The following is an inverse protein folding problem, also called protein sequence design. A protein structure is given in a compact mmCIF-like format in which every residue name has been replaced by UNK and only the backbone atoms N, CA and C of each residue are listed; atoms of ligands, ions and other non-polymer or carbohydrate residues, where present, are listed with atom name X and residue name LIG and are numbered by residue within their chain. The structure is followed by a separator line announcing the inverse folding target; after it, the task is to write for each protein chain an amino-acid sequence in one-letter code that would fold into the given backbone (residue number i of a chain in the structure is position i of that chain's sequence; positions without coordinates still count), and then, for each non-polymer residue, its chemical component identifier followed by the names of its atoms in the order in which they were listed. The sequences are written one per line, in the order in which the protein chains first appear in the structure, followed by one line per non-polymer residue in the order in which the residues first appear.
data_IF_017372860430
#
_entry.id   IF_017372860430
#
_cell.length_a   1.000
_cell.length_b   1.000
_cell.length_c   1.000
_cell.angle_alpha   90.00
_cell.angle_beta   90.00
_cell.angle_gamma   90.00
#
_symmetry.space_group_name_H-M   'P 1'
#
loop_
_entity.id
_entity.type
_entity.pdbx_description
1 polymer ?
#
# COMPACT_ATOMS: atom_id res chain seq x y z
N UNK A 1 -1.46 29.00 -25.85
CA UNK A 1 -2.60 29.42 -24.88
C UNK A 1 -2.53 28.97 -23.42
N UNK A 2 -2.20 29.94 -22.73
CA UNK A 2 -2.00 29.28 -21.57
C UNK A 2 -2.66 28.42 -20.94
N UNK A 3 -3.21 27.45 -20.46
CA UNK A 3 -3.65 26.56 -19.53
C UNK A 3 -3.65 26.94 -18.11
N UNK A 4 -4.58 27.17 -17.21
CA UNK A 4 -5.03 26.31 -15.65
C UNK A 4 -5.58 25.50 -15.67
N UNK A 5 -5.15 24.65 -14.81
CA UNK A 5 -6.36 23.79 -14.10
C UNK A 5 -7.17 24.68 -13.06
N UNK A 6 -8.32 24.36 -12.82
CA UNK A 6 -9.21 24.87 -12.01
C UNK A 6 -8.84 25.04 -10.13
N UNK A 7 -8.00 23.56 -9.58
CA UNK A 7 -7.64 23.65 -8.50
C UNK A 7 -5.98 24.06 -8.51
N UNK A 8 -5.20 24.69 -9.53
CA UNK A 8 -3.82 25.15 -9.78
C UNK A 8 -3.93 26.05 -9.12
N UNK A 9 -2.25 25.96 -8.07
CA UNK A 9 -2.04 26.86 -7.18
C UNK A 9 -0.50 26.40 -7.41
N UNK A 10 0.58 27.66 -6.76
CA UNK A 10 1.78 27.39 -6.62
C UNK A 10 2.05 26.92 -5.64
N UNK A 11 2.38 25.28 -5.48
CA UNK A 11 2.91 24.83 -4.02
C UNK A 11 3.87 23.75 -4.37
N UNK A 12 4.45 23.29 -3.97
CA UNK A 12 5.64 22.51 -3.55
C UNK A 12 4.61 21.13 -4.39
N UNK A 13 5.90 20.25 -5.30
CA UNK A 13 5.17 18.96 -5.92
C UNK A 13 4.85 18.27 -4.89
N UNK A 14 5.51 18.04 -3.57
CA UNK A 14 5.32 17.07 -2.43
C UNK A 14 3.78 17.53 -2.27
N UNK A 15 3.50 18.17 -2.37
CA UNK A 15 1.97 18.78 -1.81
C UNK A 15 1.12 18.20 -3.00
N UNK A 16 1.65 19.24 -4.12
CA UNK A 16 0.15 18.45 -5.03
C UNK A 16 0.32 17.20 -5.18
N UNK A 17 1.42 16.27 -5.40
CA UNK A 17 1.10 14.68 -5.37
C UNK A 17 0.38 14.34 -4.21
N UNK A 18 0.50 15.28 -3.34
CA UNK A 18 -0.58 14.56 -1.71
C UNK A 18 -1.94 14.78 -2.23
N UNK A 19 -2.25 15.98 -1.96
CA UNK A 19 -3.73 16.33 -2.82
C UNK A 19 -4.23 15.14 -3.87
N UNK A 20 -3.46 15.35 -4.85
CA UNK A 20 -3.91 14.33 -6.16
C UNK A 20 -4.10 13.63 -5.85
N UNK A 21 -3.21 12.48 -4.62
CA UNK A 21 -3.51 11.29 -4.78
C UNK A 21 -4.40 11.06 -3.93
N UNK A 22 -5.16 11.90 -2.77
CA UNK A 22 -6.42 11.87 -2.02
C UNK A 22 -7.12 11.94 -2.95
N UNK A 23 -7.38 13.08 -4.14
CA UNK A 23 -8.89 13.20 -4.58
C UNK A 23 -8.73 11.91 -6.01
N UNK A 24 -7.70 11.30 -6.10
CA UNK A 24 -7.79 9.92 -7.31
C UNK A 24 -8.13 8.68 -6.74
N UNK A 25 -8.04 8.59 -4.60
CA UNK A 25 -8.93 8.03 -4.00
C UNK A 25 -10.12 8.02 -3.41
N UNK A 26 -10.65 9.33 -3.84
CA UNK A 26 -11.48 9.34 -3.47
C UNK A 26 -12.82 9.17 -4.56
N UNK A 27 -12.05 9.67 -5.82
CA UNK A 27 -13.36 9.41 -7.04
C UNK A 27 -13.00 8.44 -7.60
N UNK A 28 -11.73 7.76 -7.35
CA UNK A 28 -11.52 5.95 -8.02
C UNK A 28 -11.20 5.33 -6.74
N UNK A 29 -12.23 4.57 -5.75
CA UNK A 29 -11.82 3.98 -4.66
C UNK A 29 -11.71 2.52 -5.14
N UNK A 30 -11.73 2.19 -6.26
CA UNK A 30 -11.69 0.87 -6.75
C UNK A 30 -10.36 0.57 -7.06
N UNK A 31 -9.54 1.87 -7.42
CA UNK A 31 -8.21 1.24 -8.20
C UNK A 31 -7.64 1.93 -6.67
N UNK A 32 -5.82 1.83 -6.50
CA UNK A 32 -5.10 1.98 -5.69
C UNK A 32 -3.87 2.98 -6.84
N UNK A 33 -3.73 4.09 -6.35
CA UNK A 33 -2.44 5.07 -6.99
C UNK A 33 -1.46 5.01 -5.96
N UNK A 34 -0.28 5.04 -6.86
CA UNK A 34 0.85 5.75 -6.26
C UNK A 34 1.08 6.77 -7.10
N UNK A 35 1.13 8.41 -6.02
CA UNK A 35 1.78 9.54 -6.80
C UNK A 35 3.02 9.35 -5.84
N UNK A 36 4.28 10.06 -6.95
CA UNK A 36 5.76 10.06 -6.38
C UNK A 36 6.03 11.22 -7.34
N UNK A 37 7.44 11.81 -6.49
CA UNK A 37 7.58 12.83 -7.35
C UNK A 37 9.90 12.34 -7.64
N UNK A 38 10.00 11.49 -8.68
CA UNK A 38 11.36 11.78 -8.75
C UNK A 38 12.22 12.24 -8.21
N UNK A 39 13.31 12.42 -7.55
CA UNK A 39 14.11 13.22 -7.16
C UNK A 39 15.07 14.25 -8.19
N UNK A 40 14.82 15.23 -8.64
CA UNK A 40 15.35 15.87 -9.19
C UNK A 40 14.73 16.73 -10.96
N UNK A 41 13.23 16.11 -10.84
CA UNK A 41 12.85 16.54 -11.75
C UNK A 41 11.45 17.35 -11.26
N UNK A 42 11.13 17.81 -12.08
CA UNK A 42 9.86 18.44 -12.17
C UNK A 42 8.68 18.05 -12.97
N UNK A 43 8.47 16.84 -11.97
CA UNK A 43 8.00 15.21 -12.67
C UNK A 43 6.77 14.95 -11.50
N UNK A 44 6.02 14.62 -11.88
CA UNK A 44 4.71 13.36 -11.19
C UNK A 44 4.64 12.56 -11.88
N UNK A 45 5.54 11.02 -10.97
CA UNK A 45 4.60 9.91 -11.33
C UNK A 45 3.60 9.69 -11.04
N UNK A 46 2.24 8.38 -11.91
CA UNK A 46 1.61 8.37 -11.58
C UNK A 46 1.13 6.70 -11.61
N UNK A 47 1.30 6.31 -10.80
CA UNK A 47 1.57 4.39 -11.03
C UNK A 47 -0.17 3.88 -10.14
N UNK A 48 -0.03 3.10 -11.01
CA UNK A 48 -1.26 2.36 -11.17
C UNK A 48 -1.02 0.91 -10.39
N UNK A 49 -1.68 0.79 -9.21
CA UNK A 49 -0.92 -0.44 -8.31
C UNK A 49 -1.99 -2.05 -8.22
N UNK A 50 -3.21 -1.63 -8.11
CA UNK A 50 -4.74 -2.57 -8.19
C UNK A 50 -5.68 -1.67 -8.58
N UNK A 51 -6.60 -2.42 -9.57
CA UNK A 51 -8.00 -2.20 -9.76
C UNK A 51 -8.63 -3.57 -9.19
N UNK A 52 -10.07 -3.29 -9.65
CA UNK A 52 -10.93 -4.16 -9.53
C UNK A 52 -11.04 -5.08 -10.74
N UNK A 53 -10.70 -4.66 -12.10
CA UNK A 53 -10.76 -5.07 -13.13
C UNK A 53 -9.46 -5.27 -13.90
N UNK A 54 -9.00 -6.27 -14.45
CA UNK A 54 -7.70 -6.08 -15.49
C UNK A 54 -7.63 -4.64 -16.05
N UNK A 55 -6.14 -4.54 -16.32
CA UNK A 55 -6.59 -2.91 -17.14
C UNK A 55 -5.35 -3.02 -18.73
N UNK A 56 -4.54 -3.92 -17.78
CA UNK A 56 -3.84 -4.09 -19.56
C UNK A 56 -4.39 -5.01 -20.36
N UNK A 57 -4.13 -4.76 -21.67
CA UNK A 57 -4.41 -5.77 -22.89
C UNK A 57 -3.65 -6.47 -22.93
N UNK A 58 -2.58 -7.15 -22.70
CA UNK A 58 -1.72 -8.46 -22.15
C UNK A 58 -1.21 -8.39 -21.13
N UNK A 59 -0.80 -9.48 -20.48
CA UNK A 59 -1.31 -9.60 -18.98
C UNK A 59 0.36 -10.01 -19.14
N UNK A 60 1.06 -10.77 -20.12
CA UNK A 60 2.42 -11.55 -19.71
C UNK A 60 3.59 -10.18 -20.01
N UNK A 61 3.45 -8.91 -20.45
CA UNK A 61 3.99 -8.07 -20.26
C UNK A 61 4.44 -7.00 -19.35
N UNK A 62 5.74 -7.05 -19.40
CA UNK A 62 6.08 -6.59 -17.83
C UNK A 62 6.16 -5.34 -17.83
N UNK A 63 6.02 -4.10 -18.77
CA UNK A 63 6.66 -3.08 -18.89
C UNK A 63 5.92 -2.16 -19.66
N UNK A 64 5.30 -1.02 -19.63
CA UNK A 64 4.48 0.11 -20.16
C UNK A 64 4.69 1.37 -19.99
N UNK A 65 4.90 2.09 -21.13
CA UNK A 65 5.00 3.61 -20.47
C UNK A 65 3.82 3.85 -21.38
N UNK A 66 2.60 4.89 -20.46
CA UNK A 66 1.58 5.29 -20.90
C UNK A 66 1.58 6.22 -21.40
N UNK A 67 2.00 6.89 -22.93
CA UNK A 67 1.70 8.10 -23.33
C UNK A 67 0.39 8.95 -23.26
N UNK A 68 0.99 10.07 -22.50
CA UNK A 68 -0.48 10.62 -21.94
C UNK A 68 -1.12 11.16 -23.32
N UNK A 69 -0.37 11.64 -24.26
CA UNK A 69 -1.12 12.28 -25.42
C UNK A 69 -1.93 11.28 -26.06
N UNK A 70 -1.79 9.93 -25.86
CA UNK A 70 -2.36 8.86 -27.14
C UNK A 70 -3.08 8.05 -25.83
N UNK A 71 -3.43 8.38 -24.81
CA UNK A 71 -3.92 7.49 -23.89
C UNK A 71 -5.49 6.18 -24.31
N UNK A 72 -6.31 7.32 -25.41
CA UNK A 72 -7.67 6.67 -26.01
C UNK A 72 -7.19 5.27 -26.92
N UNK A 73 -6.20 5.38 -27.61
CA UNK A 73 -5.13 4.96 -28.97
C UNK A 73 -4.34 3.87 -28.23
N UNK A 74 -4.21 4.10 -26.80
CA UNK A 74 -3.03 2.71 -26.01
C UNK A 74 -3.37 1.33 -25.76
N UNK A 75 -2.92 0.59 -27.49
CA UNK A 75 -2.97 -0.82 -27.10
C UNK A 75 -2.13 -1.32 -25.80
N UNK A 76 -1.76 -0.82 -25.33
CA UNK A 76 -1.17 -1.62 -24.22
C UNK A 76 -2.44 -1.41 -23.16
N UNK A 77 -3.34 -0.48 -23.49
CA UNK A 77 -4.56 -1.01 -22.15
C UNK A 77 -5.41 -1.67 -23.15
N UNK A 78 -6.40 -2.34 -22.17
CA UNK A 78 -8.09 -2.21 -22.25
C UNK A 78 -9.04 -1.33 -22.39
N UNK A 79 -10.15 -1.31 -23.07
CA UNK A 79 -10.57 -0.31 -22.99
C UNK A 79 -11.35 0.28 -21.50
N UNK A 80 -11.37 -0.73 -20.58
CA UNK A 80 -11.52 -0.21 -18.98
C UNK A 80 -10.48 0.34 -18.68
N UNK A 81 -9.50 0.19 -18.77
CA UNK A 81 -7.84 0.69 -18.58
C UNK A 81 -7.60 2.23 -19.13
N UNK A 82 -8.32 2.17 -20.31
CA UNK A 82 -8.08 3.45 -21.15
C UNK A 82 -8.95 4.50 -20.21
N UNK A 83 -9.83 4.14 -20.26
CA UNK A 83 -11.13 4.83 -18.69
C UNK A 83 -10.69 5.77 -18.35
N UNK A 84 -9.65 4.54 -17.39
CA UNK A 84 -9.67 4.81 -15.52
C UNK A 84 -8.25 5.92 -16.13
N UNK A 85 -7.24 5.74 -17.01
CA UNK A 85 -6.09 6.53 -17.57
C UNK A 85 -6.94 8.26 -17.99
N UNK A 86 -7.41 7.99 -18.60
CA UNK A 86 -8.54 9.38 -19.03
C UNK A 86 -9.05 10.12 -17.72
N UNK A 87 -9.64 9.09 -17.26
CA UNK A 87 -10.04 10.12 -15.97
C UNK A 87 -9.12 10.32 -15.30
N UNK A 88 -7.90 9.45 -14.22
CA UNK A 88 -6.86 10.07 -14.02
C UNK A 88 -6.47 11.21 -14.36
N UNK A 89 -6.10 11.05 -15.41
CA UNK A 89 -5.20 12.13 -16.14
C UNK A 89 -6.42 14.14 -16.55
N UNK A 90 -7.68 14.05 -16.19
CA UNK A 90 -8.87 15.15 -15.99
C UNK A 90 -8.36 15.25 -14.80
N UNK A 91 -8.34 14.59 -13.60
CA UNK A 91 -8.04 14.87 -12.01
C UNK A 91 -6.39 15.60 -12.20
N UNK A 92 -5.87 15.50 -13.07
CA UNK A 92 -4.13 15.47 -12.36
C UNK A 92 -4.46 17.19 -13.49
N UNK A 93 -4.58 17.18 -14.69
CA UNK A 93 -5.14 18.53 -15.41
C UNK A 93 -5.49 19.56 -14.11
N UNK A 94 -6.26 19.23 -13.48
CA UNK A 94 -6.86 20.43 -12.32
C UNK A 94 -6.06 21.34 -11.83
N UNK A 95 -4.89 20.29 -11.46
CA UNK A 95 -3.81 20.72 -10.64
C UNK A 95 -2.41 21.04 -11.17
N UNK A 96 -2.17 21.41 -12.46
CA UNK A 96 -1.06 21.66 -13.58
C UNK A 96 -1.58 22.98 -14.10
N UNK A 97 -0.43 23.47 -15.02
CA UNK A 97 -0.44 24.86 -15.73
C UNK A 97 -0.02 24.22 -17.09
N UNK A 98 0.08 24.91 -18.00
CA UNK A 98 0.92 25.10 -19.01
C UNK A 98 0.76 26.29 -19.80
N UNK A 99 1.50 27.18 -19.82
CA UNK A 99 2.23 28.55 -20.30
C UNK A 99 3.18 28.07 -21.80
N UNK A 100 3.59 26.99 -21.84
CA UNK A 100 4.76 26.75 -23.36
C UNK A 100 3.95 27.45 -24.45
N UNK A 101 5.02 27.44 -25.38
CA UNK A 101 4.57 28.31 -27.04
C UNK A 101 4.88 27.39 -27.69
N UNK A 102 4.19 27.50 -29.21
CA UNK A 102 4.41 26.15 -29.69
C UNK A 102 5.29 26.95 -30.92
N UNK A 103 5.69 28.22 -31.27
CA UNK A 103 6.63 29.38 -31.76
C UNK A 103 7.81 28.72 -31.18
N UNK A 104 8.07 28.53 -29.90
CA UNK A 104 9.64 28.80 -29.29
C UNK A 104 9.23 27.26 -28.87
N UNK A 105 10.93 26.38 -28.62
CA UNK A 105 11.04 25.28 -28.10
C UNK A 105 10.77 25.45 -26.55
N UNK A 106 9.89 26.34 -25.87
CA UNK A 106 9.64 26.65 -24.38
C UNK A 106 8.81 25.91 -23.55
N UNK A 107 9.39 24.92 -23.23
CA UNK A 107 8.07 24.01 -22.46
C UNK A 107 8.12 24.37 -20.67
N UNK A 108 7.12 25.25 -20.23
CA UNK A 108 6.77 25.70 -19.35
C UNK A 108 5.42 25.09 -18.49
N UNK A 109 5.63 23.94 -17.77
CA UNK A 109 4.61 23.76 -17.07
C UNK A 109 4.46 23.62 -15.61
N UNK A 110 3.36 22.93 -14.66
CA UNK A 110 3.92 23.14 -13.43
C UNK A 110 4.59 21.58 -12.73
N UNK A 111 4.30 20.69 -13.34
CA UNK A 111 5.04 19.14 -13.71
C UNK A 111 4.92 18.49 -15.01
N UNK A 112 5.94 17.82 -15.06
CA UNK A 112 5.55 17.07 -16.09
C UNK A 112 4.58 15.38 -15.90
N UNK A 113 3.92 14.92 -16.32
CA UNK A 113 2.89 13.31 -16.37
C UNK A 113 4.01 12.19 -17.10
N UNK A 114 3.87 11.25 -15.91
CA UNK A 114 4.42 10.01 -16.19
C UNK A 114 3.28 8.91 -15.90
N UNK A 115 2.92 8.34 -16.57
CA UNK A 115 1.98 7.24 -16.76
C UNK A 115 2.25 5.94 -15.98
N UNK A 116 1.99 5.07 -15.45
CA UNK A 116 2.71 3.67 -15.16
C UNK A 116 2.20 2.76 -14.70
N UNK A 117 1.62 1.73 -15.24
CA UNK A 117 1.09 0.20 -14.59
C UNK A 117 2.45 -0.45 -13.85
N UNK A 118 1.95 -0.76 -12.90
CA UNK A 118 2.91 -1.67 -11.74
C UNK A 118 3.39 -2.85 -12.37
N UNK A 119 4.37 -3.09 -12.26
CA UNK A 119 4.83 -4.69 -12.75
C UNK A 119 4.43 -5.43 -12.03
N UNK A 120 4.08 -5.50 -10.56
CA UNK A 120 3.34 -5.93 -9.68
C UNK A 120 1.90 -6.09 -9.55
N UNK A 121 1.49 -5.34 -10.49
CA UNK A 121 -0.15 -4.98 -10.54
C UNK A 121 -1.20 -5.82 -10.36
N UNK A 122 -1.78 -5.68 -9.38
CA UNK A 122 -2.78 -6.76 -8.83
C UNK A 122 -4.15 -6.70 -9.07
N UNK A 123 -5.06 -7.47 -9.43
CA UNK A 123 -6.74 -7.42 -9.36
C UNK A 123 -7.24 -7.48 -8.15
N UNK A 124 -8.10 -6.80 -7.69
CA UNK A 124 -8.36 -6.65 -6.48
C UNK A 124 -9.90 -7.15 -6.50
N UNK A 125 -10.39 -8.33 -7.09
CA UNK A 125 -11.60 -8.99 -6.85
C UNK A 125 -12.49 -7.94 -5.99
N UNK A 126 -13.26 -7.46 -6.45
CA UNK A 126 -14.58 -6.87 -5.29
C UNK A 126 -14.88 -8.10 -4.55
N UNK A 127 -14.41 -7.74 -3.24
CA UNK A 127 -15.34 -8.52 -2.19
C UNK A 127 -16.63 -8.40 -2.25
N UNK A 128 -18.05 -8.98 -2.22
CA UNK A 128 -19.34 -8.78 -2.91
C UNK A 128 -19.48 -7.01 -1.36
N UNK A 129 -19.74 -6.28 -1.96
CA UNK A 129 -20.40 -5.77 -1.27
C UNK A 129 -21.61 -5.59 -0.10
N UNK A 130 -21.58 -7.14 1.07
CA UNK A 130 -22.08 -7.20 1.95
C UNK A 130 -20.94 -5.73 3.08
N UNK A 131 -22.03 -4.66 3.46
CA UNK A 131 -21.48 -4.01 4.33
C UNK A 131 -19.97 -4.82 5.35
N UNK A 132 -19.20 -4.75 4.91
CA UNK A 132 -18.34 -5.19 6.33
C UNK A 132 -18.16 -4.42 7.08
N UNK A 133 -19.06 -4.65 8.61
CA UNK A 133 -19.23 -4.86 9.59
C UNK A 133 -17.76 -5.11 9.79
N UNK A 134 -17.03 -4.72 10.44
CA UNK A 134 -15.09 -4.99 10.70
C UNK A 134 -15.53 -6.43 11.12
N UNK A 135 -14.55 -7.47 10.21
CA UNK A 135 -14.54 -8.53 10.15
C UNK A 135 -13.02 -8.28 11.28
N UNK A 136 -13.24 -7.98 12.30
CA UNK A 136 -12.46 -8.96 13.41
C UNK A 136 -12.33 -9.58 13.77
N UNK A 137 -11.23 -10.65 12.88
CA UNK A 137 -11.39 -12.01 13.23
C UNK A 137 -11.53 -12.07 15.05
N UNK A 138 -12.50 -12.28 15.26
CA UNK A 138 -12.75 -12.39 16.64
C UNK A 138 -12.52 -13.91 16.71
N UNK A 139 -11.30 -14.46 16.91
CA UNK A 139 -11.26 -15.58 17.49
C UNK A 139 -12.11 -15.57 18.54
N UNK A 140 -13.30 -15.69 18.43
CA UNK A 140 -13.77 -16.36 20.61
C UNK A 140 -12.80 -17.76 20.86
N UNK A 141 -11.84 -17.06 21.89
CA UNK A 141 -11.25 -17.99 22.05
C UNK A 141 -11.39 -18.04 23.82
N UNK A 142 -12.85 -19.04 24.35
CA UNK A 142 -12.78 -19.37 25.39
C UNK A 142 -11.35 -20.29 25.50
N UNK A 143 -9.76 -19.83 26.42
CA UNK A 143 -9.10 -20.30 26.77
C UNK A 143 -8.60 -20.93 27.75
N UNK A 144 -10.14 -21.03 28.56
CA UNK A 144 -10.59 -21.80 29.70
C UNK A 144 -10.25 -22.83 30.04
N UNK A 145 -9.58 -23.71 28.97
CA UNK A 145 -9.17 -25.49 29.17
C UNK A 145 -7.41 -25.56 28.74
N UNK A 146 -7.12 -24.42 29.25
CA UNK A 146 -5.09 -24.37 28.87
C UNK A 146 -4.92 -24.90 30.20
N UNK A 147 -4.12 -26.37 30.23
CA UNK A 147 -3.40 -26.76 31.25
C UNK A 147 -2.12 -26.24 30.94
N UNK A 148 -1.73 -25.20 31.96
CA UNK A 148 -0.16 -24.30 32.32
C UNK A 148 1.19 -24.92 32.72
N UNK A 149 0.27 -26.05 33.33
CA UNK A 149 1.19 -27.02 33.88
C UNK A 149 2.15 -28.02 32.89
N UNK A 150 1.14 -28.04 31.97
CA UNK A 150 2.14 -29.02 30.98
C UNK A 150 3.14 -28.40 30.17
N UNK A 151 3.55 -27.14 30.16
CA UNK A 151 4.18 -25.85 28.86
C UNK A 151 4.97 -25.59 29.84
N UNK A 152 6.26 -26.22 29.29
CA UNK A 152 7.90 -25.29 29.98
C UNK A 152 8.14 -24.11 28.53
N UNK A 153 7.60 -22.94 29.17
CA UNK A 153 8.20 -21.75 28.71
C UNK A 153 9.36 -21.23 29.43
N UNK A 154 10.18 -20.61 28.76
CA UNK A 154 11.16 -19.55 29.16
C UNK A 154 10.96 -18.30 28.40
N UNK A 155 10.64 -17.21 29.36
CA UNK A 155 10.83 -15.46 28.92
C UNK A 155 12.16 -15.52 29.17
N UNK A 156 13.03 -14.62 27.74
CA UNK A 156 14.52 -14.10 27.97
C UNK A 156 14.38 -13.39 27.36
N UNK A 157 15.09 -11.66 27.87
CA UNK A 157 15.03 -10.77 27.72
C UNK A 157 15.96 -10.51 26.01
N UNK A 158 15.74 -10.41 25.09
CA UNK A 158 16.57 -10.69 23.50
C UNK A 158 17.34 -9.16 23.54
N UNK A 159 16.75 -7.94 23.88
CA UNK A 159 17.14 -6.92 22.96
C UNK A 159 16.18 -5.71 24.06
N UNK A 160 16.73 -4.16 24.12
CA UNK A 160 16.36 -3.68 24.58
C UNK A 160 14.94 -3.11 24.55
N UNK A 161 14.32 -3.91 23.26
CA UNK A 161 12.95 -3.83 22.86
C UNK A 161 12.17 -4.63 22.29
N UNK A 162 12.95 -6.04 22.56
CA UNK A 162 12.10 -7.50 22.42
C UNK A 162 12.73 -8.46 23.51
N UNK A 163 11.44 -8.80 23.73
CA UNK A 163 11.57 -10.41 24.64
C UNK A 163 11.58 -11.81 23.24
N UNK A 164 12.44 -12.52 23.88
CA UNK A 164 11.87 -14.01 23.73
C UNK A 164 11.56 -14.74 24.23
N UNK A 165 10.40 -15.52 23.74
CA UNK A 165 9.55 -16.66 24.49
C UNK A 165 10.08 -17.94 23.76
N UNK A 166 10.53 -18.66 24.43
CA UNK A 166 11.67 -19.89 24.37
C UNK A 166 10.62 -20.83 25.37
N UNK A 167 11.03 -22.04 24.39
CA UNK A 167 10.19 -23.65 24.87
C UNK A 167 9.13 -24.59 24.46
N UNK A 168 8.66 -25.02 24.41
CA UNK A 168 7.39 -25.94 24.02
C UNK A 168 6.25 -24.85 23.06
N UNK A 169 6.62 -24.33 22.48
CA UNK A 169 5.66 -23.02 22.51
C UNK A 169 4.82 -24.32 20.62
N UNK A 170 4.75 -25.32 20.84
CA UNK A 170 3.96 -25.77 19.93
C UNK A 170 2.24 -25.52 20.05
N UNK A 171 1.73 -26.14 21.27
CA UNK A 171 0.55 -26.27 21.66
C UNK A 171 0.16 -24.38 21.82
N UNK A 172 0.32 -23.58 22.18
CA UNK A 172 0.34 -22.26 22.65
C UNK A 172 0.69 -21.73 20.77
N UNK A 173 1.11 -22.21 20.07
CA UNK A 173 1.44 -20.76 18.93
C UNK A 173 -0.13 -20.34 18.61
N UNK A 174 -1.13 -20.10 18.52
CA UNK A 174 -2.20 -19.46 18.57
C UNK A 174 -2.55 -18.34 19.45
N UNK A 175 -1.98 -19.02 20.61
CA UNK A 175 -2.18 -17.85 21.73
C UNK A 175 -1.35 -16.93 20.98
N UNK A 176 0.13 -17.15 21.39
CA UNK A 176 1.49 -16.64 21.34
C UNK A 176 0.93 -15.60 20.18
N UNK A 177 0.29 -15.91 18.59
CA UNK A 177 0.09 -15.04 17.51
C UNK A 177 -1.22 -14.18 17.59
N UNK A 178 -1.95 -14.77 18.96
CA UNK A 178 -3.04 -13.38 19.30
C UNK A 178 -2.69 -12.26 19.78
N UNK A 179 -1.62 -12.87 20.58
CA UNK A 179 -0.89 -11.37 21.57
C UNK A 179 0.19 -10.76 20.18
N UNK A 180 0.20 -11.00 19.02
CA UNK A 180 1.33 -10.41 18.30
C UNK A 180 2.57 -10.62 18.28
N UNK A 181 2.75 -11.94 18.21
CA UNK A 181 4.39 -12.62 18.35
C UNK A 181 4.41 -13.18 17.26
N UNK A 182 5.41 -13.22 16.83
CA UNK A 182 6.83 -13.51 15.53
C UNK A 182 7.57 -14.18 15.60
N UNK A 183 7.16 -15.60 15.31
CA UNK A 183 8.27 -17.01 15.46
C UNK A 183 9.28 -17.13 14.72
N UNK A 184 10.39 -16.84 15.55
CA UNK A 184 11.47 -16.59 14.62
C UNK A 184 12.63 -18.42 15.21
N UNK A 185 12.56 -18.95 14.22
CA UNK A 185 13.46 -20.29 14.43
C UNK A 185 15.50 -19.95 14.55
N UNK A 186 15.90 -18.97 14.23
CA UNK A 186 17.20 -18.46 14.06
C UNK A 186 18.01 -17.50 15.26
N UNK A 187 17.20 -17.53 16.38
CA UNK A 187 17.12 -16.73 17.47
C UNK A 187 18.44 -17.29 18.22
N UNK A 188 19.38 -16.11 19.03
CA UNK A 188 20.65 -16.55 19.58
C UNK A 188 20.34 -17.79 20.73
N UNK A 189 19.25 -17.71 21.36
CA UNK A 189 18.56 -17.96 22.87
C UNK A 189 18.17 -19.21 22.48
N UNK A 190 17.79 -19.76 20.95
CA UNK A 190 17.07 -20.85 20.79
C UNK A 190 15.75 -20.58 20.15
N UNK A 191 14.82 -21.61 19.03
CA UNK A 191 14.02 -21.18 18.58
C UNK A 191 12.50 -20.80 19.85
N UNK A 192 11.99 -19.88 18.87
CA UNK A 192 10.98 -19.44 19.99
C UNK A 192 10.13 -17.85 19.23
N UNK A 193 9.37 -17.38 19.84
CA UNK A 193 8.62 -16.22 19.77
C UNK A 193 9.38 -15.06 20.00
N UNK A 194 9.34 -14.40 19.53
CA UNK A 194 9.69 -12.45 19.43
C UNK A 194 8.61 -11.45 19.42
N UNK A 195 8.32 -10.64 20.86
CA UNK A 195 7.57 -9.73 21.29
C UNK A 195 8.13 -9.15 21.61
N UNK A 196 7.45 -7.14 21.13
CA UNK A 196 7.83 -6.49 21.69
C UNK A 196 7.89 -6.00 23.22
N UNK A 197 8.69 -5.47 23.46
CA UNK A 197 9.09 -5.38 25.20
C UNK A 197 7.70 -4.79 26.17
N UNK A 198 7.27 -3.91 24.92
CA UNK A 198 5.64 -3.24 25.47
C UNK A 198 4.77 -3.99 26.26
N UNK A 199 5.08 -5.35 25.34
CA UNK A 199 3.85 -6.81 25.86
C UNK A 199 4.62 -7.31 26.81
N UNK A 200 5.38 -7.61 27.37
CA UNK A 200 6.01 -8.28 28.49
C UNK A 200 5.29 -8.34 29.35
N UNK A 201 4.77 -7.18 30.06
CA UNK A 201 3.92 -7.78 31.80
C UNK A 201 2.58 -8.62 30.80
N UNK A 202 2.01 -8.39 29.93
CA UNK A 202 0.44 -9.14 29.85
C UNK A 202 1.49 -10.67 29.70
N UNK A 203 2.48 -11.17 28.53
CA UNK A 203 2.65 -12.00 28.21
C UNK A 203 3.13 -13.00 30.05
N UNK A 204 4.19 -12.40 30.61
CA UNK A 204 4.60 -12.46 32.18
C UNK A 204 2.96 -12.78 33.13
N UNK A 205 1.92 -11.83 32.94
CA UNK A 205 0.69 -12.50 33.90
C UNK A 205 0.13 -13.55 32.96
N UNK A 206 -0.36 -13.51 31.50
CA UNK A 206 -0.67 -14.94 31.18
C UNK A 206 -0.16 -15.74 31.54
N UNK A 207 1.42 -16.33 31.72
CA UNK A 207 2.14 -17.61 31.62
C UNK A 207 2.84 -17.06 33.28
N UNK A 208 2.55 -17.40 33.82
CA UNK A 208 2.54 -16.87 35.71
C UNK A 208 4.06 -16.94 35.74
N UNK A 209 4.78 -16.52 34.62
CA UNK A 209 6.73 -16.58 34.91
C UNK A 209 7.04 -15.38 35.38
#
# INVERSE_FOLDING_TARGET
MRYEGSKYKIRSLKDTATLIREELKEKMPNCTWSVANPQGHRQLRFTLRSCDKEVRADVNRKWYNINHYYMEDCKELNDYGKEIFIKAREIVNQYNMDDSDVMTDYFNVHFYEDYTVSDNFSVKTPKPLTKKEKKSDVFTTDFSNFDKDKVEIDIIKYSDKAIAVIGDTKPIKDILRSFGGRFNPRLTCGAGWVFSARKEKEIRQFFGA
#
